data_IF_594907715993
#
_entry.id   IF_594907715993
#
_cell.length_a   1.000
_cell.length_b   1.000
_cell.length_c   1.000
_cell.angle_alpha   90.00
_cell.angle_beta   90.00
_cell.angle_gamma   90.00
#
_symmetry.space_group_name_H-M   'P 1'
#
loop_
_entity.id
_entity.type
_entity.pdbx_description
1 polymer ?
#
# COMPACT_ATOMS: atom_id res chain seq x y z
N UNK A 1 -9.34 0.52 -1.57
CA UNK A 1 -8.21 0.39 -2.66
C UNK A 1 -8.60 1.31 -3.82
N UNK A 2 -7.04 2.07 -4.52
CA UNK A 2 -7.32 2.94 -5.77
C UNK A 2 -7.96 2.53 -6.51
N UNK A 3 -8.17 3.32 -7.67
CA UNK A 3 -9.06 2.63 -9.21
C UNK A 3 -7.70 2.39 -10.19
N UNK A 4 -6.90 2.07 -10.25
CA UNK A 4 -6.19 1.66 -11.31
C UNK A 4 -6.27 0.31 -12.07
N UNK A 5 -6.72 -0.03 -13.17
CA UNK A 5 -6.96 -0.74 -14.37
C UNK A 5 -6.70 -2.08 -14.12
N UNK A 6 -6.26 -2.18 -13.77
CA UNK A 6 -5.96 -3.95 -12.86
C UNK A 6 -6.93 -4.30 -11.61
N UNK A 7 -7.62 -3.37 -11.26
CA UNK A 7 -8.54 -3.30 -10.15
C UNK A 7 -9.50 -3.64 -10.51
N UNK A 8 -9.93 -4.90 -11.69
CA UNK A 8 -11.12 -5.16 -12.08
C UNK A 8 -12.19 -5.40 -10.88
N UNK A 9 -12.99 -3.88 -10.70
CA UNK A 9 -14.05 -3.86 -9.23
C UNK A 9 -15.05 -4.83 -9.17
N UNK A 10 -15.29 -5.36 -9.93
CA UNK A 10 -16.55 -6.21 -9.83
C UNK A 10 -15.95 -7.67 -9.46
N UNK A 11 -15.07 -8.27 -10.10
CA UNK A 11 -14.02 -9.17 -9.92
C UNK A 11 -14.05 -9.66 -8.07
N UNK A 12 -13.13 -8.11 -7.74
CA UNK A 12 -12.51 -8.14 -6.43
C UNK A 12 -13.88 -8.12 -5.27
N UNK A 13 -14.78 -7.28 -5.81
CA UNK A 13 -16.12 -7.27 -5.19
C UNK A 13 -16.80 -8.90 -4.64
N UNK A 14 -16.74 -9.38 -5.94
CA UNK A 14 -17.15 -10.73 -6.02
C UNK A 14 -16.28 -11.66 -5.14
N UNK A 15 -15.19 -11.93 -5.03
CA UNK A 15 -13.95 -12.40 -4.58
C UNK A 15 -14.05 -12.14 -2.93
N UNK A 16 -14.23 -10.70 -2.61
CA UNK A 16 -14.07 -10.43 -1.44
C UNK A 16 -15.30 -10.70 -0.48
N UNK A 17 -16.49 -10.17 -0.79
CA UNK A 17 -17.90 -10.82 -0.30
C UNK A 17 -18.02 -12.17 -0.57
N UNK A 18 -17.65 -13.22 -1.17
CA UNK A 18 -17.49 -14.75 -1.04
C UNK A 18 -16.57 -15.32 0.21
N UNK A 19 -15.36 -14.51 0.50
CA UNK A 19 -14.77 -14.40 1.46
C UNK A 19 -15.19 -14.04 3.15
N UNK A 20 -16.25 -13.46 3.19
CA UNK A 20 -17.06 -12.94 3.87
C UNK A 20 -16.40 -10.87 4.53
N UNK A 21 -15.92 -10.48 3.58
CA UNK A 21 -15.24 -9.14 3.70
C UNK A 21 -15.90 -8.19 2.52
N UNK A 22 -15.46 -7.13 2.78
CA UNK A 22 -15.97 -5.67 1.94
C UNK A 22 -14.84 -5.05 1.49
N UNK A 23 -15.02 -4.57 0.27
CA UNK A 23 -13.85 -3.54 -0.47
C UNK A 23 -14.48 -2.31 -0.26
N UNK A 24 -13.89 -1.43 0.19
CA UNK A 24 -13.77 -0.09 -0.30
C UNK A 24 -13.12 0.66 -1.44
N UNK A 25 -13.60 1.05 -2.25
CA UNK A 25 -13.12 1.64 -3.55
C UNK A 25 -13.08 3.41 -3.25
N UNK A 26 -12.11 3.83 -3.41
CA UNK A 26 -11.43 5.30 -3.49
C UNK A 26 -11.82 6.26 -4.40
N UNK A 27 -12.14 7.19 -4.37
CA UNK A 27 -12.86 8.66 -5.25
C UNK A 27 -11.97 8.57 -6.41
N UNK A 28 -11.35 9.14 -7.73
CA UNK A 28 -10.65 9.28 -8.26
C UNK A 28 -9.83 10.83 -7.62
N UNK A 29 -8.11 10.21 -8.21
CA UNK A 29 -7.10 10.89 -7.61
C UNK A 29 -6.95 11.58 -6.12
N UNK A 30 -7.46 10.90 -5.26
CA UNK A 30 -6.92 10.60 -4.08
C UNK A 30 -6.46 9.79 -2.80
N UNK A 31 -5.16 10.20 -3.08
CA UNK A 31 -4.40 9.31 -2.63
C UNK A 31 -3.65 9.84 -1.06
N UNK A 32 -4.61 10.73 -0.58
CA UNK A 32 -5.01 11.08 0.68
C UNK A 32 -5.47 10.12 1.53
N UNK A 33 -6.56 9.70 0.30
CA UNK A 33 -7.37 8.30 1.74
C UNK A 33 -6.81 6.70 0.89
N UNK A 34 -5.48 6.84 1.09
CA UNK A 34 -4.94 5.50 0.63
C UNK A 34 -3.93 5.53 1.87
N UNK A 35 -3.98 4.83 2.81
CA UNK A 35 -3.33 5.24 4.27
C UNK A 35 -1.29 4.77 3.67
N UNK A 36 -1.54 3.37 3.27
CA UNK A 36 -0.13 3.26 2.53
C UNK A 36 0.51 3.87 1.78
N UNK A 37 -0.02 4.97 1.06
CA UNK A 37 1.05 5.72 0.06
C UNK A 37 1.76 6.69 1.50
N UNK A 38 1.40 7.14 2.50
CA UNK A 38 2.25 7.78 3.23
C UNK A 38 3.58 6.47 4.06
N UNK A 39 2.97 5.24 4.39
CA UNK A 39 4.14 4.55 4.33
C UNK A 39 5.12 4.58 3.87
N UNK A 40 4.53 4.20 2.24
CA UNK A 40 5.61 4.41 1.09
C UNK A 40 6.40 5.34 0.74
N UNK A 41 5.90 6.57 1.06
CA UNK A 41 6.60 7.51 1.29
C UNK A 41 7.46 8.08 2.66
N UNK A 42 7.14 7.27 3.61
CA UNK A 42 8.28 7.03 4.73
C UNK A 42 9.10 5.88 4.18
N UNK A 43 8.93 5.01 3.81
CA UNK A 43 9.86 3.99 3.69
C UNK A 43 10.65 4.14 2.45
N UNK A 44 10.59 4.93 1.03
CA UNK A 44 11.60 5.61 0.21
C UNK A 44 12.38 6.60 1.00
N UNK A 45 11.69 7.64 2.12
CA UNK A 45 12.59 8.49 2.71
C UNK A 45 13.65 7.83 3.34
N UNK A 46 13.28 6.72 4.15
CA UNK A 46 14.37 5.56 5.35
C UNK A 46 15.34 5.16 3.81
N UNK A 47 15.27 4.54 2.71
CA UNK A 47 15.90 3.92 1.97
C UNK A 47 16.80 5.34 1.53
N UNK A 48 16.32 6.09 1.21
CA UNK A 48 17.23 7.42 0.44
C UNK A 48 18.11 7.93 1.65
N UNK A 49 18.38 7.79 3.00
CA UNK A 49 19.18 7.95 3.80
C UNK A 49 20.08 6.82 4.49
N UNK A 50 19.56 5.64 4.67
CA UNK A 50 20.27 4.67 4.64
C UNK A 50 21.17 3.91 4.18
N UNK A 51 22.82 2.89 4.04
CA UNK A 51 23.23 2.53 3.47
C UNK A 51 22.99 2.09 2.04
N UNK A 52 23.95 1.73 1.26
CA UNK A 52 23.72 1.24 0.18
C UNK A 52 23.65 -0.26 0.39
N UNK A 53 24.61 -0.62 1.47
CA UNK A 53 24.34 -2.02 1.51
C UNK A 53 23.22 -2.88 2.34
N UNK A 54 22.76 -1.54 3.46
CA UNK A 54 21.79 -1.98 3.67
C UNK A 54 20.23 -2.50 2.73
N UNK A 55 19.97 -3.88 3.52
CA UNK A 55 19.31 -4.69 2.38
C UNK A 55 17.77 -3.98 2.51
N UNK A 56 16.92 -4.31 1.59
CA UNK A 56 15.15 -3.57 1.27
C UNK A 56 14.19 -3.70 2.66
N UNK A 57 14.86 -5.49 3.27
CA UNK A 57 14.04 -6.40 4.03
C UNK A 57 14.19 -5.54 5.37
N UNK A 58 15.74 -5.29 5.35
CA UNK A 58 16.80 -4.55 7.20
C UNK A 58 15.36 -3.19 7.15
N UNK A 59 15.35 -2.26 5.99
CA UNK A 59 14.75 -0.73 5.87
C UNK A 59 13.49 -1.25 6.33
N UNK A 60 12.83 -2.47 5.91
CA UNK A 60 11.13 -2.17 6.33
C UNK A 60 11.09 -2.54 7.54
N UNK A 61 11.80 -3.80 7.81
CA UNK A 61 11.94 -4.08 9.02
C UNK A 61 12.04 -3.27 10.52
N UNK A 62 13.09 -2.35 10.38
CA UNK A 62 13.14 -0.79 11.03
C UNK A 62 11.95 0.07 10.99
N UNK A 63 11.55 0.54 10.24
CA UNK A 63 10.60 0.69 9.65
C UNK A 63 9.07 0.65 10.69
N UNK A 64 9.01 -1.03 10.49
CA UNK A 64 7.64 -1.41 11.48
C UNK A 64 7.94 -2.04 12.65
N UNK A 65 9.57 -1.47 13.21
CA UNK A 65 9.85 -1.31 14.38
C UNK A 65 9.23 0.04 15.07
N UNK A 66 9.34 0.73 14.88
CA UNK A 66 8.98 2.39 15.27
C UNK A 66 7.46 2.30 15.08
#
# INVERSE_FOLDING_TARGET
MDNAPIHRKNAIRELVESAGHQVLFLPKYSPDFNDIEHDFSALKRARMYTSIDTSLDEVIREYCAS
#
